data_IF_738746333730
#
_entry.id   IF_738746333730
#
_cell.length_a   1.000
_cell.length_b   1.000
_cell.length_c   1.000
_cell.angle_alpha   90.00
_cell.angle_beta   90.00
_cell.angle_gamma   90.00
#
_symmetry.space_group_name_H-M   'P 1'
#
loop_
_entity.id
_entity.type
_entity.pdbx_description
1 polymer ?
#
# COMPACT_ATOMS: atom_id res chain seq x y z
N UNK A 1 -45.49 -1.38 14.53
CA UNK A 1 -44.28 -1.00 13.76
C UNK A 1 -42.73 -2.32 14.20
N UNK A 2 -42.04 -2.76 13.95
CA UNK A 2 -41.33 -3.35 14.63
C UNK A 2 -39.72 -2.88 13.97
N UNK A 3 -38.92 -2.79 15.01
CA UNK A 3 -37.54 -2.40 14.91
C UNK A 3 -36.85 -2.72 13.58
N UNK A 4 -37.27 -4.11 13.02
CA UNK A 4 -36.15 -4.73 11.23
C UNK A 4 -37.23 -3.52 10.49
N UNK A 5 -38.51 -2.66 10.11
CA UNK A 5 -38.73 -1.55 9.65
C UNK A 5 -38.07 -0.50 9.50
N UNK A 6 -37.30 -0.43 10.61
CA UNK A 6 -37.20 1.14 10.28
C UNK A 6 -35.48 1.04 10.32
N UNK A 7 -34.76 -0.09 10.34
CA UNK A 7 -33.37 -0.52 9.90
C UNK A 7 -32.62 -1.70 8.84
N UNK A 8 -32.82 -1.03 8.10
CA UNK A 8 -32.03 -1.76 6.74
C UNK A 8 -30.14 -1.81 6.84
N UNK A 9 -30.55 -3.24 8.05
CA UNK A 9 -29.00 -3.60 7.59
C UNK A 9 -28.70 -4.20 6.45
N UNK A 10 -27.95 -3.07 5.38
CA UNK A 10 -26.57 -4.04 5.09
C UNK A 10 -25.90 -4.51 5.74
N UNK A 11 -25.50 -5.89 4.76
CA UNK A 11 -24.65 -6.79 5.73
C UNK A 11 -23.11 -5.95 4.95
N UNK A 12 -22.65 -5.30 6.28
CA UNK A 12 -21.06 -4.52 5.91
C UNK A 12 -20.35 -6.01 5.85
N UNK A 13 -19.45 -6.00 4.69
CA UNK A 13 -18.22 -6.86 4.84
C UNK A 13 -17.46 -6.29 5.92
N UNK A 14 -17.56 -7.68 7.28
CA UNK A 14 -16.57 -6.49 8.34
C UNK A 14 -15.18 -7.03 8.20
N UNK A 15 -14.81 -7.77 6.98
CA UNK A 15 -13.05 -7.67 6.81
C UNK A 15 -12.72 -7.29 5.31
N UNK A 16 -12.12 -6.25 4.89
CA UNK A 16 -11.68 -6.20 3.52
C UNK A 16 -10.91 -7.17 3.37
N UNK A 17 -10.78 -7.53 2.40
CA UNK A 17 -9.69 -8.77 1.87
C UNK A 17 -8.93 -8.18 0.62
N UNK A 18 -7.74 -7.79 0.38
CA UNK A 18 -7.09 -7.18 -0.60
C UNK A 18 -7.52 -8.78 -1.95
N UNK A 19 -7.17 -9.79 -1.35
CA UNK A 19 -7.77 -10.93 -2.72
C UNK A 19 -9.13 -11.29 -2.98
N UNK A 20 -10.24 -9.72 -2.65
CA UNK A 20 -11.12 -9.65 -3.39
C UNK A 20 -11.03 -8.45 -4.19
N UNK A 21 -10.33 -7.68 -4.32
CA UNK A 21 -10.41 -6.60 -5.35
C UNK A 21 -10.14 -6.57 -6.66
N UNK A 22 -10.45 -7.91 -7.11
CA UNK A 22 -10.63 -8.43 -8.60
C UNK A 22 -11.88 -8.25 -8.97
N UNK A 23 -12.91 -8.59 -7.76
CA UNK A 23 -14.24 -8.54 -8.21
C UNK A 23 -14.89 -6.80 -8.14
N UNK A 24 -15.21 -6.62 -9.49
CA UNK A 24 -15.90 -5.21 -9.88
C UNK A 24 -16.85 -5.19 -9.09
N UNK A 25 -17.99 -5.84 -8.32
CA UNK A 25 -18.81 -5.40 -7.38
C UNK A 25 -18.73 -5.08 -6.50
N UNK A 26 -17.63 -5.77 -5.41
CA UNK A 26 -16.70 -5.97 -4.36
C UNK A 26 -16.36 -4.58 -4.51
N UNK A 27 -15.63 -4.16 -5.67
CA UNK A 27 -14.65 -2.90 -5.53
C UNK A 27 -15.48 -1.48 -5.42
N UNK A 28 -16.56 -1.61 -6.13
CA UNK A 28 -17.70 -0.56 -6.32
C UNK A 28 -18.38 -0.64 -4.98
N UNK A 29 -18.36 -1.45 -4.20
CA UNK A 29 -19.12 -1.39 -2.93
C UNK A 29 -18.09 -0.73 -2.07
N UNK A 30 -16.65 -1.36 -2.23
CA UNK A 30 -15.81 -0.76 -0.88
C UNK A 30 -15.52 1.04 -1.35
N UNK A 31 -15.84 1.27 -2.63
CA UNK A 31 -15.75 2.84 -2.46
C UNK A 31 -17.18 3.37 -1.67
N UNK A 32 -18.02 2.95 -2.64
CA UNK A 32 -19.20 3.74 -1.98
C UNK A 32 -19.66 3.41 -0.22
N UNK A 33 -19.00 2.55 0.35
CA UNK A 33 -19.44 2.53 1.68
C UNK A 33 -18.13 3.15 2.42
N UNK A 34 -17.42 3.42 2.17
CA UNK A 34 -15.97 4.65 2.74
C UNK A 34 -16.77 5.49 3.07
N UNK A 35 -16.77 5.90 4.87
CA UNK A 35 -16.93 6.92 5.53
C UNK A 35 -15.71 7.71 5.71
N UNK A 36 -15.63 8.96 5.01
CA UNK A 36 -14.85 10.03 5.11
C UNK A 36 -15.01 10.72 6.64
N UNK A 37 -14.33 10.42 7.58
CA UNK A 37 -14.36 11.18 9.01
C UNK A 37 -13.47 12.86 8.69
N UNK A 38 -13.55 14.03 9.86
CA UNK A 38 -13.45 14.64 9.35
C UNK A 38 -11.44 14.59 9.42
N UNK A 39 -10.84 14.08 9.88
CA UNK A 39 -9.21 13.99 9.88
C UNK A 39 -8.66 13.04 8.28
N UNK A 40 -9.93 12.05 8.10
CA UNK A 40 -9.74 11.58 6.67
C UNK A 40 -9.59 12.76 5.69
N UNK A 41 -10.59 13.97 5.51
CA UNK A 41 -10.63 14.72 4.78
C UNK A 41 -9.39 15.71 4.97
N UNK A 42 -9.49 16.20 6.03
CA UNK A 42 -8.46 17.48 6.60
C UNK A 42 -6.88 17.33 6.53
N UNK A 43 -6.86 16.17 6.64
CA UNK A 43 -5.10 15.38 6.99
C UNK A 43 -4.87 14.48 6.15
N UNK A 44 -5.11 13.10 6.04
CA UNK A 44 -4.73 12.07 5.70
C UNK A 44 -4.97 11.60 4.25
N UNK A 45 -5.57 12.29 3.36
CA UNK A 45 -6.16 11.94 2.49
C UNK A 45 -4.97 13.34 1.56
N UNK A 46 -5.08 14.43 1.92
CA UNK A 46 -4.28 15.34 1.14
C UNK A 46 -2.65 14.84 1.22
N UNK A 47 -2.50 14.13 2.83
CA UNK A 47 -0.83 13.65 2.94
C UNK A 47 -0.51 12.82 2.27
N UNK A 48 -1.76 11.66 1.97
CA UNK A 48 -1.11 10.12 0.87
C UNK A 48 -1.40 10.68 -0.76
N UNK A 49 -2.31 11.77 -0.84
CA UNK A 49 -2.27 11.67 -2.44
C UNK A 49 -0.86 12.95 -2.38
N UNK A 50 -0.45 13.69 -1.85
CA UNK A 50 0.81 14.53 -1.70
C UNK A 50 2.17 13.15 -1.93
N UNK A 51 1.88 12.03 -1.19
CA UNK A 51 3.13 11.31 -1.42
C UNK A 51 2.96 10.52 -2.56
N UNK A 52 1.49 10.51 -3.27
CA UNK A 52 1.74 9.21 -4.57
C UNK A 52 1.68 9.96 -5.74
N UNK A 53 1.85 11.17 -5.38
CA UNK A 53 1.90 12.12 -6.60
C UNK A 53 2.94 12.17 -7.58
N UNK A 54 3.43 11.27 -7.94
CA UNK A 54 5.32 11.20 -8.95
C UNK A 54 5.50 12.41 -9.40
N UNK A 55 4.67 13.47 -9.73
CA UNK A 55 5.06 14.51 -10.53
C UNK A 55 6.10 15.77 -10.04
N UNK A 56 5.85 15.42 -8.21
CA UNK A 56 6.72 16.30 -7.46
C UNK A 56 7.93 16.05 -7.21
N UNK A 57 8.51 16.99 -7.31
CA UNK A 57 9.71 16.85 -6.94
C UNK A 57 10.73 16.93 -5.13
N UNK A 58 9.58 16.98 -4.68
CA UNK A 58 10.15 17.11 -3.34
C UNK A 58 10.53 15.48 -2.96
N UNK A 59 10.96 15.60 -1.67
CA UNK A 59 11.09 14.05 -0.86
C UNK A 59 9.74 13.47 -0.78
N UNK A 60 9.42 12.20 -1.34
CA UNK A 60 8.63 11.22 -0.73
C UNK A 60 9.42 10.08 -0.72
N UNK A 61 8.87 9.15 0.78
CA UNK A 61 9.12 8.13 1.19
C UNK A 61 7.87 7.69 1.66
N UNK A 62 7.86 5.76 1.10
CA UNK A 62 6.92 5.28 1.78
C UNK A 62 5.79 5.68 2.40
N UNK A 63 4.96 5.27 2.52
CA UNK A 63 3.79 5.44 3.32
C UNK A 63 3.05 4.22 4.43
N UNK A 64 3.62 4.66 5.23
CA UNK A 64 2.76 4.03 6.58
C UNK A 64 1.77 4.49 7.40
N UNK A 65 0.63 3.80 7.07
CA UNK A 65 -0.89 4.19 7.57
C UNK A 65 -0.73 3.11 9.00
N UNK A 66 -0.85 3.86 10.05
CA UNK A 66 -0.47 3.38 11.06
C UNK A 66 -1.95 3.42 11.99
N UNK A 67 -2.36 2.44 12.75
CA UNK A 67 -3.65 2.91 13.34
C UNK A 67 -4.03 1.15 13.94
N UNK A 68 -5.49 1.14 14.65
CA UNK A 68 -5.45 -0.07 15.77
C UNK A 68 -6.02 -1.06 15.26
N UNK A 69 -6.36 -1.54 15.48
CA UNK A 69 -7.41 -3.06 14.97
C UNK A 69 -8.76 -2.27 14.90
N UNK A 70 -9.36 -2.38 13.77
CA UNK A 70 -10.92 -2.18 13.57
C UNK A 70 -10.72 -0.26 13.14
N UNK A 71 -10.04 -0.16 12.83
CA UNK A 71 -9.63 1.78 12.27
C UNK A 71 -10.08 1.55 11.31
N UNK A 72 -10.64 0.73 10.44
CA UNK A 72 -10.64 1.54 8.98
C UNK A 72 -9.24 1.29 8.22
N UNK A 73 -7.96 0.91 8.26
CA UNK A 73 -6.94 1.46 7.89
C UNK A 73 -6.77 0.13 6.42
N UNK A 74 -7.05 -0.50 6.57
CA UNK A 74 -7.12 -2.07 4.99
C UNK A 74 -8.45 -1.44 4.04
N UNK A 75 -9.59 -1.19 4.66
CA UNK A 75 -10.59 0.21 3.87
C UNK A 75 -9.87 1.12 2.97
N UNK A 76 -9.23 2.37 4.20
CA UNK A 76 -8.27 3.47 3.74
C UNK A 76 -7.67 3.19 2.84
N UNK A 77 -6.71 2.02 2.48
CA UNK A 77 -5.51 1.64 1.85
C UNK A 77 -6.03 1.05 0.51
N UNK A 78 -7.41 0.14 0.56
CA UNK A 78 -8.09 -0.57 -0.42
C UNK A 78 -8.63 0.47 -1.29
N UNK A 79 -9.18 1.69 -0.20
CA UNK A 79 -9.64 2.89 -1.51
C UNK A 79 -9.01 3.83 -2.38
N UNK A 80 -7.85 4.31 -1.43
CA UNK A 80 -6.95 4.84 -1.98
C UNK A 80 -6.16 4.15 -3.31
N UNK A 81 -5.84 3.03 -3.48
CA UNK A 81 -4.94 1.86 -4.38
C UNK A 81 -6.22 2.06 -5.39
N UNK A 82 -7.35 1.48 -5.08
CA UNK A 82 -8.24 1.40 -6.47
C UNK A 82 -8.72 2.63 -6.75
N UNK A 83 -8.85 4.13 -6.31
CA UNK A 83 -9.16 4.87 -7.35
C UNK A 83 -7.68 5.58 -7.37
N UNK A 84 -6.52 5.08 -7.34
CA UNK A 84 -5.21 5.25 -7.95
C UNK A 84 -4.99 4.25 -9.12
N UNK A 85 -5.74 3.38 -9.07
CA UNK A 85 -6.16 1.89 -10.64
C UNK A 85 -6.82 2.88 -11.49
N UNK A 86 -7.83 3.19 -10.99
CA UNK A 86 -9.21 3.61 -12.06
C UNK A 86 -9.84 4.18 -11.25
N UNK A 87 -9.74 5.46 -12.06
CA UNK A 87 -10.49 6.63 -12.29
C UNK A 87 -11.60 6.79 -12.57
N UNK A 88 -12.88 6.11 -13.00
CA UNK A 88 -13.98 5.84 -12.92
C UNK A 88 -14.55 6.14 -11.49
N UNK A 89 -13.75 5.28 -9.93
CA UNK A 89 -14.46 5.10 -9.02
C UNK A 89 -14.53 6.33 -8.28
N UNK A 90 -13.75 7.81 -8.98
CA UNK A 90 -14.45 8.48 -8.05
C UNK A 90 -15.83 9.05 -8.12
N UNK A 91 -16.92 8.78 -9.09
CA UNK A 91 -18.43 8.90 -9.67
C UNK A 91 -18.40 8.35 -8.35
N UNK A 92 -18.43 7.15 -7.75
CA UNK A 92 -18.75 7.04 -7.01
C UNK A 92 -18.89 7.63 -5.43
N UNK A 93 -18.10 8.08 -4.99
CA UNK A 93 -17.43 9.12 -4.03
C UNK A 93 -18.86 10.14 -4.02
N UNK A 94 -19.38 10.51 -2.62
CA UNK A 94 -20.40 11.51 -2.00
C UNK A 94 -20.16 12.38 -1.47
N UNK A 95 -18.84 12.30 -1.68
CA UNK A 95 -17.76 13.77 -0.88
C UNK A 95 -17.24 13.92 -1.55
N UNK A 96 -17.51 15.48 -2.04
CA UNK A 96 -16.30 16.41 -2.69
C UNK A 96 -15.34 16.78 -2.38
N UNK A 97 -14.96 17.17 -1.15
CA UNK A 97 -13.71 17.45 -0.98
C UNK A 97 -12.62 16.65 -0.65
N UNK A 98 -12.49 15.20 -0.41
CA UNK A 98 -11.89 14.23 -0.71
C UNK A 98 -11.74 13.19 -2.09
N UNK A 99 -13.03 13.74 -2.92
CA UNK A 99 -13.11 13.36 -4.36
C UNK A 99 -11.72 14.35 -5.20
N UNK A 100 -12.20 15.69 -5.11
CA UNK A 100 -10.99 16.75 -5.59
C UNK A 100 -9.34 16.91 -5.03
N UNK A 101 -9.55 16.15 -4.05
CA UNK A 101 -7.88 15.85 -3.86
C UNK A 101 -7.46 14.32 -4.52
N UNK A 102 -8.54 13.22 -4.29
CA UNK A 102 -8.13 11.81 -5.00
C UNK A 102 -8.57 11.89 -6.50
N UNK A 103 -8.64 12.91 -7.71
CA UNK A 103 -8.29 13.49 -8.70
C UNK A 103 -7.00 13.47 -8.92
N UNK A 104 -6.02 13.78 -7.93
CA UNK A 104 -4.66 13.94 -8.13
C UNK A 104 -3.68 12.88 -8.42
N UNK A 105 -4.57 11.23 -8.03
CA UNK A 105 -3.63 10.53 -7.94
C UNK A 105 -4.60 9.28 -8.93
N UNK A 106 -5.44 9.61 -9.18
CA UNK A 106 -6.82 8.74 -9.67
C UNK A 106 -6.78 7.72 -11.14
N UNK A 107 -6.28 7.18 -11.20
CA UNK A 107 -6.19 5.80 -12.39
C UNK A 107 -4.82 6.55 -13.74
N UNK A 108 -3.50 6.76 -12.05
CA UNK A 108 -2.35 6.93 -12.34
C UNK A 108 -1.56 5.70 -12.07
N UNK A 109 -1.71 4.98 -11.58
CA UNK A 109 -1.09 3.67 -10.97
C UNK A 109 -1.41 2.36 -11.52
N UNK A 110 -0.70 1.61 -11.29
CA UNK A 110 -1.14 -0.37 -11.83
C UNK A 110 -0.17 -0.50 -10.34
N UNK A 111 -1.12 -1.45 -9.90
CA UNK A 111 -1.28 -1.59 -8.29
C UNK A 111 -1.17 -3.37 -8.10
N UNK A 112 0.04 -3.38 -7.13
CA UNK A 112 -0.13 -4.63 -6.75
C UNK A 112 -0.09 -4.63 -5.32
N UNK A 113 -1.19 -5.57 -4.92
CA UNK A 113 -2.08 -5.51 -3.74
C UNK A 113 -1.83 -6.83 -2.81
N UNK A 114 -0.85 -6.79 -1.64
CA UNK A 114 -1.37 -8.57 -1.32
C UNK A 114 -0.98 -7.94 0.73
N UNK A 115 -1.52 -9.28 1.53
CA UNK A 115 -1.27 -9.49 2.78
C UNK A 115 -0.13 -10.23 3.35
N UNK A 116 0.92 -9.93 4.02
CA UNK A 116 2.07 -10.96 4.55
C UNK A 116 1.57 -11.69 5.73
N UNK A 117 1.75 -13.11 5.29
CA UNK A 117 1.08 -14.28 5.74
C UNK A 117 2.54 -15.46 5.92
N UNK A 118 3.32 -15.18 5.20
CA UNK A 118 4.42 -16.05 5.06
C UNK A 118 5.68 -16.12 6.43
N UNK A 119 6.38 -17.44 6.03
CA UNK A 119 7.70 -17.58 7.48
C UNK A 119 8.79 -16.98 6.22
N UNK A 120 8.68 -16.64 5.00
CA UNK A 120 9.73 -16.52 4.38
C UNK A 120 9.99 -14.98 4.61
N UNK A 121 11.56 -14.97 4.00
CA UNK A 121 12.41 -13.49 3.97
C UNK A 121 11.37 -12.06 3.14
N UNK A 122 11.16 -10.97 4.10
CA UNK A 122 10.50 -10.06 3.15
C UNK A 122 10.79 -9.63 1.79
N UNK A 123 12.33 -10.06 2.03
CA UNK A 123 12.97 -10.23 0.46
C UNK A 123 12.35 -10.62 -0.71
N UNK A 124 11.86 -12.67 -0.36
CA UNK A 124 11.45 -13.63 -0.65
C UNK A 124 10.16 -13.26 -0.92
N UNK A 125 9.65 -12.71 0.03
CA UNK A 125 7.89 -12.35 -0.24
C UNK A 125 7.87 -11.38 -1.45
N UNK A 126 8.89 -10.18 -0.91
CA UNK A 126 8.05 -9.31 -2.16
C UNK A 126 8.43 -9.64 -3.56
N UNK A 127 9.70 -9.75 -3.48
CA UNK A 127 10.48 -10.14 -4.81
C UNK A 127 9.70 -10.99 -5.90
N UNK A 128 8.90 -12.37 -5.27
CA UNK A 128 8.27 -13.41 -5.68
C UNK A 128 6.73 -12.61 -6.20
N UNK A 129 5.76 -11.69 -5.53
CA UNK A 129 5.31 -11.13 -5.89
C UNK A 129 5.14 -9.65 -6.86
N UNK A 130 6.73 -9.29 -6.67
CA UNK A 130 6.61 -8.21 -7.56
C UNK A 130 6.64 -9.42 -9.17
N UNK A 131 7.57 -9.90 -9.58
CA UNK A 131 7.99 -11.24 -10.43
C UNK A 131 6.66 -11.68 -11.29
N UNK A 132 6.02 -12.42 -10.14
CA UNK A 132 4.51 -12.63 -10.34
C UNK A 132 3.36 -11.73 -11.00
N UNK A 133 3.44 -10.35 -10.61
CA UNK A 133 2.75 -9.70 -11.00
C UNK A 133 3.28 -8.84 -12.33
N UNK A 134 4.88 -8.58 -12.53
CA UNK A 134 5.26 -8.12 -13.67
C UNK A 134 5.16 -8.93 -15.01
N UNK A 135 5.14 -10.77 -14.39
CA UNK A 135 4.72 -11.32 -15.92
C UNK A 135 3.66 -10.93 -16.18
N UNK A 136 2.56 -11.09 -15.32
CA UNK A 136 1.00 -11.23 -15.46
C UNK A 136 0.76 -9.90 -16.04
N UNK A 137 1.17 -8.71 -16.25
CA UNK A 137 1.35 -7.52 -16.71
C UNK A 137 2.39 -7.34 -17.71
N UNK A 138 2.72 -8.19 -18.57
CA UNK A 138 3.87 -8.20 -19.74
C UNK A 138 5.03 -7.50 -19.64
N UNK A 139 5.25 -7.69 -17.97
CA UNK A 139 7.01 -6.92 -17.97
C UNK A 139 7.44 -7.71 -17.62
N UNK A 140 8.69 -8.35 -18.46
CA UNK A 140 9.57 -9.06 -18.63
C UNK A 140 10.78 -9.21 -17.48
N UNK A 141 10.89 -9.04 -16.25
CA UNK A 141 11.94 -8.76 -15.28
C UNK A 141 11.81 -10.15 -13.91
N UNK A 142 12.95 -9.89 -13.79
CA UNK A 142 13.67 -10.87 -12.68
C UNK A 142 14.68 -10.19 -11.77
N UNK A 143 14.32 -10.48 -10.01
CA UNK A 143 15.17 -10.14 -9.43
C UNK A 143 16.75 -10.62 -9.43
N UNK A 144 17.63 -9.93 -9.02
CA UNK A 144 18.88 -10.60 -9.16
C UNK A 144 19.27 -11.30 -7.70
N UNK A 145 20.00 -11.92 -7.07
CA UNK A 145 20.27 -12.36 -5.76
C UNK A 145 20.56 -11.46 -4.86
N UNK A 146 20.25 -11.17 -3.33
CA UNK A 146 20.87 -9.60 -2.67
C UNK A 146 22.28 -10.06 -2.90
N UNK A 147 22.91 -11.00 -2.94
CA UNK A 147 24.61 -10.98 -2.80
C UNK A 147 24.64 -10.08 -3.87
N UNK A 148 24.40 -10.37 -5.48
CA UNK A 148 24.76 -9.58 -6.12
C UNK A 148 24.37 -7.93 -6.61
N UNK A 149 22.87 -7.34 -6.20
CA UNK A 149 22.79 -6.30 -5.89
C UNK A 149 21.84 -5.74 -5.32
N UNK A 150 22.03 -4.96 -4.62
CA UNK A 150 21.43 -4.39 -3.38
C UNK A 150 19.29 -4.36 -3.77
N UNK A 151 18.64 -4.19 -2.84
CA UNK A 151 17.48 -3.99 -3.37
C UNK A 151 16.59 -2.86 -4.04
N UNK A 152 17.81 -1.40 -3.65
CA UNK A 152 17.54 -0.57 -4.37
C UNK A 152 18.11 -0.54 -5.86
N UNK A 153 18.74 -1.34 -6.31
CA UNK A 153 19.10 -1.36 -7.43
C UNK A 153 18.22 -2.14 -8.47
N UNK A 154 17.68 -3.56 -7.95
CA UNK A 154 16.94 -4.46 -8.18
C UNK A 154 15.85 -3.31 -8.62
N UNK A 155 15.12 -2.56 -7.58
CA UNK A 155 14.07 -1.27 -8.08
C UNK A 155 14.44 -1.32 -8.74
N UNK A 156 15.16 -0.32 -9.09
CA UNK A 156 15.66 0.62 -10.37
C UNK A 156 15.84 0.12 -11.61
N UNK A 157 16.05 -1.28 -11.62
CA UNK A 157 16.07 -2.53 -12.81
C UNK A 157 14.91 -2.84 -13.18
N UNK A 158 14.17 -2.64 -12.25
CA UNK A 158 12.48 -3.37 -12.39
C UNK A 158 11.71 -2.18 -12.95
N UNK A 159 12.05 -0.79 -12.48
CA UNK A 159 10.76 0.24 -12.85
C UNK A 159 11.65 0.79 -14.33
N UNK A 160 12.21 0.62 -14.93
CA UNK A 160 13.43 0.59 -16.24
C UNK A 160 12.35 -0.24 -16.56
N UNK A 161 12.40 -1.59 -16.38
CA UNK A 161 11.84 -2.60 -17.66
C UNK A 161 9.82 -2.48 -17.67
N UNK A 162 9.36 -1.64 -15.84
CA UNK A 162 8.27 -1.59 -16.34
C UNK A 162 7.94 -0.36 -17.05
N UNK A 163 8.59 0.82 -16.98
CA UNK A 163 8.22 2.09 -17.72
C UNK A 163 8.36 1.66 -19.31
N UNK A 164 8.91 0.66 -20.13
CA UNK A 164 9.14 0.36 -20.91
C UNK A 164 7.94 -0.08 -21.68
N UNK A 165 7.27 -0.51 -20.67
CA UNK A 165 5.53 -1.59 -20.66
C UNK A 165 4.65 -0.80 -20.67
N UNK A 166 4.84 0.20 -19.53
CA UNK A 166 3.63 0.84 -18.48
C UNK A 166 3.68 2.83 -18.55
N UNK A 167 4.39 3.39 -20.12
CA UNK A 167 5.19 4.29 -19.48
C UNK A 167 4.37 5.93 -19.15
N UNK A 168 3.22 5.79 -19.10
CA UNK A 168 2.03 6.57 -18.72
C UNK A 168 1.70 6.01 -16.73
N UNK A 169 1.93 5.32 -16.20
CA UNK A 169 2.29 4.74 -14.88
C UNK A 169 2.74 4.47 -13.80
N UNK A 170 2.46 5.16 -12.90
CA UNK A 170 3.12 4.39 -11.49
C UNK A 170 2.73 3.39 -11.47
N UNK A 171 3.92 2.51 -10.65
CA UNK A 171 3.63 1.00 -10.05
C UNK A 171 3.74 1.62 -8.19
N UNK A 172 2.30 1.03 -7.84
CA UNK A 172 1.81 1.42 -6.45
C UNK A 172 1.88 -0.25 -5.94
N UNK A 173 2.81 -0.39 -4.83
CA UNK A 173 3.13 -1.30 -4.05
C UNK A 173 2.11 -1.08 -2.66
N UNK A 174 1.23 -2.31 -2.31
CA UNK A 174 0.12 -2.00 -1.21
C UNK A 174 0.58 -3.41 -0.11
N UNK A 175 0.56 -3.17 0.74
CA UNK A 175 1.22 -4.42 1.49
C UNK A 175 0.26 -4.15 3.08
N UNK A 176 -1.18 -5.23 3.32
CA UNK A 176 -1.04 -4.97 4.87
C UNK A 176 -0.65 -6.28 5.71
N UNK A 177 -0.64 -6.04 6.97
CA UNK A 177 -0.46 -7.01 7.88
C UNK A 177 1.08 -7.15 8.23
N UNK A 178 1.82 -5.68 8.29
CA UNK A 178 2.91 -6.02 7.88
C UNK A 178 3.65 -5.69 9.25
N UNK A 179 2.95 -5.67 10.63
CA UNK A 179 3.72 -5.35 11.64
C UNK A 179 3.18 -7.01 12.56
N UNK A 180 2.26 -7.55 12.37
CA UNK A 180 2.02 -9.20 13.08
C UNK A 180 3.17 -9.76 11.84
N UNK A 181 3.53 -10.14 10.76
CA UNK A 181 5.08 -10.24 9.89
C UNK A 181 5.81 -9.86 10.23
N UNK A 182 6.35 -8.67 11.04
CA UNK A 182 7.61 -8.49 11.65
C UNK A 182 7.56 -8.62 12.90
N UNK A 183 6.74 -9.17 14.11
CA UNK A 183 6.46 -9.89 15.07
C UNK A 183 7.05 -10.94 15.32
N UNK A 184 6.53 -11.78 13.94
CA UNK A 184 6.30 -13.50 13.55
C UNK A 184 7.99 -13.90 13.49
N UNK A 185 8.90 -12.62 13.35
CA UNK A 185 10.32 -13.15 12.74
C UNK A 185 11.25 -13.77 14.45
N UNK A 186 11.30 -14.84 13.50
CA UNK A 186 12.22 -16.04 14.95
C UNK A 186 13.60 -15.51 15.97
N UNK A 187 14.05 -14.49 15.10
CA UNK A 187 15.40 -13.73 15.23
C UNK A 187 15.72 -12.44 15.25
N UNK A 188 16.82 -11.72 15.82
CA UNK A 188 16.88 -10.14 15.83
C UNK A 188 17.56 -10.15 14.51
N UNK A 189 18.21 -10.95 13.80
CA UNK A 189 19.20 -11.03 12.59
C UNK A 189 18.37 -10.92 11.55
N UNK A 190 16.96 -11.83 11.35
CA UNK A 190 16.28 -12.08 10.70
C UNK A 190 15.43 -11.00 10.64
N UNK A 191 14.88 -10.42 11.47
CA UNK A 191 14.26 -8.98 11.32
C UNK A 191 15.03 -7.02 10.77
N UNK A 192 16.23 -7.88 11.13
CA UNK A 192 17.14 -6.68 11.11
C UNK A 192 17.09 -6.97 9.35
N UNK A 193 17.03 -7.78 8.98
CA UNK A 193 17.45 -8.06 7.30
C UNK A 193 15.71 -7.71 6.62
N UNK A 194 14.38 -7.49 7.21
CA UNK A 194 13.98 -7.39 7.21
C UNK A 194 13.15 -6.09 6.61
N UNK A 195 13.66 -5.25 7.73
CA UNK A 195 14.01 -4.07 7.87
C UNK A 195 14.72 -3.24 7.26
N UNK A 196 15.84 -3.61 6.89
CA UNK A 196 16.76 -2.92 6.13
C UNK A 196 15.99 -3.35 4.40
N UNK A 197 15.00 -4.09 4.10
CA UNK A 197 14.35 -4.46 2.83
C UNK A 197 12.92 -3.12 3.15
N UNK A 198 12.50 -3.35 4.08
CA UNK A 198 11.78 -2.00 3.73
C UNK A 198 11.79 -0.68 3.62
N UNK A 199 13.40 -0.32 4.42
CA UNK A 199 14.06 0.86 4.62
C UNK A 199 14.46 1.16 3.08
N UNK A 200 15.17 0.09 2.42
CA UNK A 200 14.96 0.55 0.61
C UNK A 200 13.89 0.50 -0.12
N UNK A 201 13.03 0.03 0.27
CA UNK A 201 11.17 0.01 -0.65
C UNK A 201 10.77 1.53 -0.24
N UNK A 202 11.04 2.07 0.89
CA UNK A 202 10.48 3.50 1.25
C UNK A 202 11.43 4.51 0.05
N UNK A 203 12.64 4.23 0.36
CA UNK A 203 13.69 5.40 0.17
C UNK A 203 13.43 5.27 -1.54
N UNK A 204 13.19 4.00 -2.10
CA UNK A 204 12.99 3.60 -3.77
C UNK A 204 11.74 4.57 -4.52
N UNK A 205 11.17 4.85 -3.40
CA UNK A 205 9.83 6.05 -3.47
C UNK A 205 10.11 7.20 -4.25
N UNK A 206 11.41 7.55 -3.52
CA UNK A 206 12.07 9.11 -3.89
C UNK A 206 11.60 9.44 -4.99
N UNK A 207 11.51 10.59 -6.16
CA UNK A 207 11.90 10.54 -7.17
C UNK A 207 11.56 9.96 -8.28
N UNK A 208 10.72 8.63 -8.37
CA UNK A 208 10.26 7.68 -9.09
C UNK A 208 9.00 7.80 -8.97
N UNK A 209 8.22 7.09 -10.21
CA UNK A 209 7.10 6.39 -10.09
C UNK A 209 6.58 5.23 -9.49
N UNK A 210 7.36 4.61 -8.97
CA UNK A 210 7.32 3.63 -7.71
C UNK A 210 6.92 4.05 -6.78
N UNK A 211 5.84 3.81 -5.87
CA UNK A 211 5.13 3.94 -4.36
C UNK A 211 4.84 3.00 -3.65
N UNK A 212 5.39 3.05 -2.41
CA UNK A 212 4.85 2.06 -1.42
C UNK A 212 3.65 2.70 -0.28
N UNK A 213 2.55 1.45 -0.37
CA UNK A 213 2.16 2.15 1.14
C UNK A 213 1.65 0.69 2.13
N UNK A 214 1.87 1.20 2.78
CA UNK A 214 1.77 -0.80 4.23
C UNK A 214 1.06 -0.02 5.72
N UNK A 215 0.27 -0.86 5.70
CA UNK A 215 -0.63 -1.07 7.05
C UNK A 215 0.16 -1.80 8.19
N UNK A 216 0.27 -0.58 9.44
CA UNK A 216 0.76 -1.50 10.75
C UNK A 216 -0.24 -0.83 12.15
N UNK A 217 -0.35 -1.99 12.67
CA UNK A 217 -1.52 -1.44 13.88
C UNK A 217 -1.02 -1.05 15.13
N UNK A 218 0.15 -0.60 14.69
CA UNK A 218 1.30 0.60 15.91
C UNK A 218 2.07 1.36 15.41
N UNK A 219 2.69 2.20 15.72
CA UNK A 219 4.29 2.42 15.38
C UNK A 219 4.59 1.39 15.74
N UNK A 220 5.67 0.87 14.92
CA UNK A 220 6.78 0.09 14.90
C UNK A 220 8.26 0.18 16.02
N UNK A 221 8.26 1.63 15.90
CA UNK A 221 9.19 1.75 16.67
C UNK A 221 8.62 2.35 18.04
N UNK A 222 7.57 2.07 18.55
CA UNK A 222 7.62 2.07 19.99
C UNK A 222 7.06 0.90 20.26
N UNK A 223 6.69 -0.05 19.95
CA UNK A 223 7.05 -1.11 20.32
C UNK A 223 8.37 -1.89 20.95
N UNK A 224 8.30 -2.26 22.34
CA UNK A 224 9.47 -2.34 22.87
C UNK A 224 10.78 -3.59 21.87
N UNK A 225 10.04 -4.53 21.73
CA UNK A 225 10.50 -5.08 20.51
C UNK A 225 11.24 -4.65 19.62
N UNK A 226 11.01 -3.46 18.50
CA UNK A 226 11.74 -2.50 18.02
C UNK A 226 12.63 -1.32 18.60
N UNK A 227 13.00 -1.35 19.76
CA UNK A 227 13.11 -0.04 20.20
C UNK A 227 14.64 0.02 19.51
N UNK A 228 15.40 -0.82 19.46
CA UNK A 228 16.87 -1.16 18.64
C UNK A 228 16.58 -0.99 17.29
N UNK A 229 15.54 -0.81 16.55
CA UNK A 229 15.11 -0.56 15.33
C UNK A 229 14.72 0.93 14.52
N UNK A 230 14.65 1.79 15.92
CA UNK A 230 13.70 3.07 15.63
C UNK A 230 14.30 3.73 14.50
N UNK A 231 15.92 4.19 14.68
CA UNK A 231 16.39 4.96 13.95
C UNK A 231 16.69 4.12 12.32
N UNK A 232 16.59 3.63 12.06
CA UNK A 232 16.03 2.68 11.06
C UNK A 232 14.84 3.01 10.16
N UNK A 233 13.88 2.82 11.14
CA UNK A 233 12.68 2.92 10.72
C UNK A 233 12.13 4.12 10.39
N UNK A 234 12.89 5.49 11.16
CA UNK A 234 12.51 6.94 10.83
C UNK A 234 12.85 7.39 10.10
N UNK A 235 13.70 6.26 9.20
CA UNK A 235 13.74 7.40 7.20
C UNK A 235 12.88 6.16 6.20
N UNK A 236 11.84 5.27 6.90
CA UNK A 236 10.69 4.37 6.19
C UNK A 236 9.77 5.66 6.00
#
# INVERSE_FOLDING_TARGET
MKYSELIKFEPINEIIKFSRTEDDSYRKDLVKTFVFSKAYRESLIPIICKNLDYSRTDEQFGLQIVGNYGTGKSHLMSLVSLIAEDASLLDLLNDEAPKEELESIAGKFKVLRFELGSKLSLWEVITYKMEEWMNENGVSFKFSDHEQKSFAENIQLMMAAYEEVHPNHGFLVVIDEMLAYLKSRSTPDKLNEDLMVLQALGQSSDNTKFKIMFGVQEMIYHSPEFQFASQMLQKV
#
